data_IF_794307373475
#
_entry.id   IF_794307373475
#
_cell.length_a   1.000
_cell.length_b   1.000
_cell.length_c   1.000
_cell.angle_alpha   90.00
_cell.angle_beta   90.00
_cell.angle_gamma   90.00
#
_symmetry.space_group_name_H-M   'P 1'
#
loop_
_entity.id
_entity.type
_entity.pdbx_description
1 polymer ?
#
# COMPACT_ATOMS: atom_id res chain seq x y z
N UNK A 1 -17.99 28.41 1.69
CA UNK A 1 -17.04 27.13 2.00
C UNK A 1 -15.85 27.13 1.59
N UNK A 2 -15.02 27.51 2.55
CA UNK A 2 -13.63 27.81 2.34
C UNK A 2 -12.92 26.17 1.89
N UNK A 3 -13.00 26.49 0.18
CA UNK A 3 -12.08 24.95 -0.34
C UNK A 3 -10.62 25.47 -0.46
N UNK A 4 -9.11 24.35 -0.01
CA UNK A 4 -8.14 24.26 -0.37
C UNK A 4 -8.05 23.51 -0.74
N UNK A 5 -6.93 24.09 -2.55
CA UNK A 5 -6.42 22.97 -2.89
C UNK A 5 -4.86 22.87 -2.62
N UNK A 6 -4.22 22.03 -2.85
CA UNK A 6 -3.22 21.73 -2.84
C UNK A 6 -2.44 20.98 -4.11
N UNK A 7 -1.24 21.62 -4.58
CA UNK A 7 -0.54 20.48 -5.14
C UNK A 7 0.11 18.96 -4.83
N UNK A 8 -0.79 17.76 -5.33
CA UNK A 8 -0.53 16.71 -4.77
C UNK A 8 1.33 16.45 -4.67
N UNK A 9 1.83 17.07 -5.46
CA UNK A 9 3.69 16.76 -5.72
C UNK A 9 4.42 17.68 -4.56
N UNK A 10 3.67 18.18 -4.24
CA UNK A 10 3.94 19.42 -2.86
C UNK A 10 3.42 18.79 -1.84
N UNK A 11 2.33 17.97 -1.35
CA UNK A 11 1.90 17.53 -0.20
C UNK A 11 3.07 16.22 -0.14
N UNK A 12 2.81 15.40 -1.22
CA UNK A 12 3.59 14.01 -1.15
C UNK A 12 4.89 14.35 -0.97
N UNK A 13 5.20 15.21 -1.30
CA UNK A 13 7.19 15.48 -0.81
C UNK A 13 7.18 16.17 0.28
N UNK A 14 6.32 16.97 0.94
CA UNK A 14 6.87 17.02 2.51
C UNK A 14 6.25 16.00 3.35
N UNK A 15 4.63 15.10 2.90
CA UNK A 15 4.92 13.76 4.04
C UNK A 15 6.05 12.83 3.84
N UNK A 16 6.71 12.51 2.40
CA UNK A 16 7.69 11.91 2.10
C UNK A 16 9.07 12.14 3.30
N UNK A 17 9.22 13.65 3.38
CA UNK A 17 10.45 13.96 4.41
C UNK A 17 10.04 14.11 5.63
N UNK A 18 8.83 13.72 6.17
CA UNK A 18 8.42 13.32 7.53
C UNK A 18 8.64 12.06 8.16
N UNK A 19 8.50 11.04 7.29
CA UNK A 19 8.83 9.76 7.74
C UNK A 19 10.63 9.44 8.09
N UNK A 20 10.47 8.88 9.18
CA UNK A 20 11.63 8.84 10.00
C UNK A 20 13.16 7.46 9.02
N UNK A 21 13.84 8.09 9.32
CA UNK A 21 15.04 7.42 8.49
C UNK A 21 15.01 6.00 8.67
N UNK A 22 14.36 5.38 10.28
CA UNK A 22 14.56 3.93 10.03
C UNK A 22 13.36 3.23 9.39
N UNK A 23 12.61 3.72 8.82
CA UNK A 23 11.56 3.06 8.14
C UNK A 23 11.81 3.02 7.02
N UNK A 24 11.59 1.34 6.50
CA UNK A 24 11.97 1.20 5.13
C UNK A 24 11.08 1.50 4.33
N UNK A 25 11.49 2.61 3.12
CA UNK A 25 10.45 3.10 2.05
C UNK A 25 11.23 2.52 0.41
N UNK A 26 10.42 1.38 0.10
CA UNK A 26 11.30 0.66 -0.91
C UNK A 26 10.75 1.39 -2.25
N UNK A 27 10.76 1.91 -3.09
CA UNK A 27 10.62 2.62 -4.40
C UNK A 27 10.69 1.59 -4.96
N UNK A 28 9.30 0.79 -6.35
CA UNK A 28 9.40 0.22 -7.50
C UNK A 28 9.20 -1.44 -6.71
N UNK A 29 9.03 -1.64 -5.65
CA UNK A 29 8.18 -2.62 -4.95
C UNK A 29 6.79 -2.67 -5.28
N UNK A 30 6.55 -3.38 -6.30
CA UNK A 30 4.84 -3.03 -6.64
C UNK A 30 4.30 -4.90 -6.02
N UNK A 31 3.49 -4.70 -5.14
CA UNK A 31 3.01 -5.76 -4.50
C UNK A 31 2.16 -6.46 -5.71
N UNK A 32 1.69 -7.43 -5.76
CA UNK A 32 1.13 -8.11 -7.27
C UNK A 32 0.33 -9.16 -6.61
N UNK A 33 0.60 -9.73 -5.20
CA UNK A 33 -0.74 -10.71 -4.69
C UNK A 33 -0.40 -10.35 -3.13
N UNK A 34 -1.53 -10.67 -2.22
CA UNK A 34 -1.33 -11.09 -0.83
C UNK A 34 -2.16 -12.09 -0.16
N UNK A 35 -1.38 -12.98 0.19
CA UNK A 35 -1.75 -14.23 0.78
C UNK A 35 -1.87 -13.97 2.33
N UNK A 36 -2.91 -13.89 3.21
CA UNK A 36 -3.15 -14.33 4.59
C UNK A 36 -3.08 -15.57 5.23
N UNK A 37 -2.62 -15.66 6.47
CA UNK A 37 -2.50 -16.57 6.77
C UNK A 37 -2.74 -16.31 8.26
N UNK A 38 -3.22 -17.47 9.50
CA UNK A 38 -3.02 -17.21 10.75
C UNK A 38 -2.21 -15.83 11.60
N UNK A 39 -1.01 -15.96 11.02
CA UNK A 39 -0.36 -15.16 11.68
C UNK A 39 0.02 -13.67 11.19
N UNK A 40 -0.16 -13.72 9.81
CA UNK A 40 0.15 -12.51 9.18
C UNK A 40 -0.65 -12.73 7.81
N UNK A 41 0.35 -11.88 6.87
CA UNK A 41 0.44 -12.27 5.50
C UNK A 41 1.31 -12.28 4.64
N UNK A 42 1.61 -12.92 3.13
CA UNK A 42 2.33 -12.95 2.62
C UNK A 42 2.34 -12.22 1.25
N UNK A 43 3.41 -11.07 1.27
CA UNK A 43 3.43 -10.30 -0.18
C UNK A 43 4.18 -11.14 -1.38
N UNK A 44 3.83 -11.04 -2.31
CA UNK A 44 4.65 -10.98 -3.55
C UNK A 44 4.74 -10.00 -4.64
N UNK A 45 5.56 -9.86 -4.62
CA UNK A 45 6.22 -8.35 -5.32
C UNK A 45 6.23 -8.72 -7.12
N UNK A 46 6.44 -8.07 -7.59
CA UNK A 46 6.18 -7.96 -9.36
C UNK A 46 7.57 -8.69 -9.56
N UNK A 47 8.72 -8.35 -8.86
CA UNK A 47 9.86 -8.59 -9.20
C UNK A 47 10.05 -10.58 -8.49
N UNK A 48 9.24 -11.05 -8.12
CA UNK A 48 8.88 -12.73 -7.75
C UNK A 48 9.24 -12.32 -6.29
N UNK A 49 9.79 -11.52 -5.66
CA UNK A 49 10.55 -11.40 -3.84
C UNK A 49 8.92 -11.82 -3.85
N UNK A 50 9.12 -12.81 -2.40
CA UNK A 50 8.35 -12.55 -1.25
C UNK A 50 8.34 -12.59 0.18
N UNK A 51 7.65 -11.66 0.50
CA UNK A 51 8.01 -11.85 2.49
C UNK A 51 7.08 -11.32 3.22
N UNK A 52 6.85 -11.88 4.04
CA UNK A 52 6.06 -12.00 5.20
C UNK A 52 5.88 -10.57 6.13
N UNK A 53 4.95 -10.71 6.81
CA UNK A 53 4.32 -9.53 7.62
C UNK A 53 3.53 -9.58 8.67
N UNK A 54 3.56 -9.17 9.97
CA UNK A 54 2.56 -9.67 10.87
C UNK A 54 0.66 -8.76 10.58
N UNK A 55 1.31 -7.88 9.68
CA UNK A 55 0.17 -6.62 9.21
C UNK A 55 0.41 -6.54 8.19
N UNK A 56 -1.00 -6.32 7.14
CA UNK A 56 -0.52 -5.26 6.25
C UNK A 56 -1.64 -4.45 5.93
N UNK A 57 -1.33 -2.76 5.37
CA UNK A 57 -2.54 -1.83 5.37
C UNK A 57 -2.61 -1.50 3.98
N UNK A 58 -3.37 -1.64 3.36
CA UNK A 58 -3.89 -1.77 2.19
C UNK A 58 -4.06 -0.18 1.67
N UNK A 59 -3.23 0.82 1.75
CA UNK A 59 -3.48 2.10 1.15
C UNK A 59 -2.52 2.10 -0.84
N UNK A 60 -2.98 1.25 -0.90
CA UNK A 60 -3.20 1.33 -2.60
C UNK A 60 -3.74 1.23 -3.41
N UNK A 61 -4.85 2.27 -3.18
CA UNK A 61 -5.88 2.78 -3.68
C UNK A 61 -7.31 2.09 -4.40
N UNK A 62 -7.34 2.88 -5.52
CA UNK A 62 -8.65 2.22 -5.85
C UNK A 62 -8.70 0.86 -7.03
N UNK A 63 -7.63 0.62 -7.49
CA UNK A 63 -7.05 -0.85 -7.99
C UNK A 63 -6.22 -1.58 -6.74
N UNK A 64 -6.91 -1.73 -5.28
CA UNK A 64 -6.41 -2.37 -4.75
C UNK A 64 -6.31 -3.87 -4.66
N UNK A 65 -4.51 -4.27 -4.79
CA UNK A 65 -4.51 -5.93 -4.84
C UNK A 65 -4.93 -6.12 -2.82
N UNK A 66 -4.94 -5.46 -2.24
CA UNK A 66 -5.36 -5.86 -0.80
C UNK A 66 -6.64 -6.02 -0.45
N UNK A 67 -7.46 -4.77 -0.89
CA UNK A 67 -8.90 -5.39 -1.41
C UNK A 67 -9.29 -6.76 -2.19
N UNK A 68 -8.48 -6.80 -3.01
CA UNK A 68 -9.34 -8.15 -3.98
C UNK A 68 -9.06 -9.29 -3.17
N UNK A 69 -7.68 -9.45 -2.53
CA UNK A 69 -7.36 -10.48 -1.49
C UNK A 69 -8.02 -10.63 -0.46
N UNK A 70 -8.83 -10.12 0.67
CA UNK A 70 -9.31 -9.74 1.47
C UNK A 70 -11.03 -10.32 0.98
N UNK A 71 -11.63 -9.55 0.33
CA UNK A 71 -12.67 -9.29 0.16
C UNK A 71 -13.26 -9.24 -1.77
N UNK A 72 -12.70 -10.93 -2.33
CA UNK A 72 -12.87 -11.21 -3.52
C UNK A 72 -14.32 -10.83 -4.42
N UNK A 73 -14.35 -10.20 -5.49
CA UNK A 73 -15.60 -10.04 -6.24
C UNK A 73 -16.25 -8.88 -5.46
N UNK A 74 -15.58 -8.00 -4.37
CA UNK A 74 -16.27 -6.54 -4.00
C UNK A 74 -16.11 -5.68 -5.13
N UNK A 75 -16.80 -5.34 -5.41
CA UNK A 75 -17.25 -4.09 -6.60
C UNK A 75 -17.43 -3.05 -5.58
N UNK A 76 -16.26 -2.04 -6.14
CA UNK A 76 -16.49 -0.24 -5.31
C UNK A 76 -17.26 0.01 -6.14
N UNK A 77 -18.65 -0.12 -5.99
CA UNK A 77 -20.10 0.02 -6.21
C UNK A 77 -20.29 1.67 -4.96
#
# INVERSE_FOLDING_TARGET
FPFRAYSWGSLWSELRRRVPDGVSYRSGAVVTAVEPDADGATLRLADGYEEHFDLVIGADGYRSVVREAMFPGADAT
#
